data_IF_404886639705
#
_entry.id   IF_404886639705
#
_cell.length_a   1.000
_cell.length_b   1.000
_cell.length_c   1.000
_cell.angle_alpha   90.00
_cell.angle_beta   90.00
_cell.angle_gamma   90.00
#
_symmetry.space_group_name_H-M   'P 1'
#
loop_
_entity.id
_entity.type
_entity.pdbx_description
1 polymer ?
#
# COMPACT_ATOMS: atom_id res chain seq x y z
N UNK A 1 -16.58 -14.02 5.30
CA UNK A 1 -15.30 -14.39 6.01
C UNK A 1 -13.83 -13.56 6.14
N UNK A 2 -13.15 -13.25 6.74
CA UNK A 2 -12.15 -11.63 6.23
C UNK A 2 -10.99 -12.95 5.72
N UNK A 3 -10.45 -12.83 4.40
CA UNK A 3 -9.95 -13.23 3.68
C UNK A 3 -8.24 -13.24 4.28
N UNK A 4 -8.17 -11.98 4.78
CA UNK A 4 -6.59 -11.83 5.86
C UNK A 4 -6.75 -12.37 7.01
N UNK A 5 -7.76 -13.27 7.53
CA UNK A 5 -7.42 -13.94 9.00
C UNK A 5 -7.18 -15.54 8.33
N UNK A 6 -6.89 -16.19 7.55
CA UNK A 6 -7.02 -17.79 7.03
C UNK A 6 -5.35 -17.36 5.79
N UNK A 7 -4.51 -18.16 6.01
CA UNK A 7 -3.60 -18.21 5.70
C UNK A 7 -4.17 -18.68 3.64
N UNK A 8 -3.10 -17.93 2.99
CA UNK A 8 -3.25 -18.24 1.56
C UNK A 8 -2.49 -19.93 0.92
N UNK A 9 -3.58 -20.42 0.28
CA UNK A 9 -2.85 -21.84 0.02
C UNK A 9 -1.96 -21.64 -1.79
N UNK A 10 -1.21 -20.31 -1.91
CA UNK A 10 -0.01 -20.17 -3.00
C UNK A 10 1.37 -20.50 -2.47
N UNK A 11 1.89 -21.43 -3.36
CA UNK A 11 3.09 -21.60 -3.37
C UNK A 11 4.63 -20.52 -2.82
N UNK A 12 3.90 -19.54 -3.19
CA UNK A 12 5.02 -18.49 -3.19
C UNK A 12 4.72 -17.38 -1.75
N UNK A 13 5.37 -16.81 -1.48
CA UNK A 13 5.50 -15.81 0.13
C UNK A 13 5.18 -14.63 -0.04
N UNK A 14 4.08 -14.34 0.23
CA UNK A 14 3.83 -12.33 0.65
C UNK A 14 4.04 -11.89 1.42
N UNK A 15 5.30 -10.86 1.59
CA UNK A 15 5.70 -10.16 2.37
C UNK A 15 5.46 -8.97 2.14
N UNK A 16 4.76 -7.98 3.45
CA UNK A 16 4.57 -6.97 3.14
C UNK A 16 4.99 -5.99 3.99
N UNK A 17 5.39 -4.68 3.52
CA UNK A 17 5.92 -3.35 4.79
C UNK A 17 4.84 -2.65 4.27
N UNK A 18 4.28 -1.94 5.62
CA UNK A 18 3.69 -0.53 5.83
C UNK A 18 4.25 0.10 7.17
N UNK A 19 4.03 1.54 6.83
CA UNK A 19 4.89 2.68 7.47
C UNK A 19 4.02 3.80 7.00
N UNK A 20 4.65 4.97 8.19
CA UNK A 20 4.24 6.36 7.20
C UNK A 20 5.41 6.83 6.46
N UNK A 21 5.29 7.80 5.31
CA UNK A 21 5.83 8.29 4.09
C UNK A 21 6.98 8.72 5.31
N UNK A 22 8.22 8.56 4.30
CA UNK A 22 9.75 8.61 5.44
C UNK A 22 10.27 7.80 6.40
N UNK A 23 9.50 6.63 6.72
CA UNK A 23 9.44 5.67 7.43
C UNK A 23 11.36 4.36 7.34
N UNK A 24 11.53 4.68 5.83
CA UNK A 24 12.40 4.03 5.02
C UNK A 24 11.88 2.64 4.29
N UNK A 25 10.84 2.54 4.52
CA UNK A 25 9.82 1.30 3.67
C UNK A 25 10.72 1.34 2.26
N UNK A 26 10.95 1.64 1.28
CA UNK A 26 11.37 1.54 0.19
C UNK A 26 12.98 1.35 -0.16
N UNK A 27 14.23 2.26 1.36
CA UNK A 27 15.01 1.44 1.73
C UNK A 27 15.18 -0.11 2.14
N UNK A 28 14.20 -0.53 3.00
CA UNK A 28 14.36 -1.47 3.47
C UNK A 28 14.07 -2.77 2.51
N UNK A 29 13.27 -2.50 1.68
CA UNK A 29 12.75 -3.36 0.63
C UNK A 29 13.72 -3.65 -0.43
N UNK A 30 14.99 -2.25 -0.64
CA UNK A 30 15.27 -2.70 -1.62
C UNK A 30 17.18 -3.31 -0.82
N UNK A 31 16.98 -3.12 0.00
CA UNK A 31 17.98 -3.69 0.66
C UNK A 31 17.76 -6.08 0.85
N UNK A 32 16.68 -5.66 1.44
CA UNK A 32 16.27 -6.97 1.35
C UNK A 32 16.05 -7.57 -0.23
N UNK A 33 15.56 -7.40 -0.82
CA UNK A 33 15.76 -7.45 -2.27
C UNK A 33 17.28 -8.10 -2.82
N UNK A 34 18.03 -6.99 -2.46
CA UNK A 34 19.36 -7.39 -2.65
C UNK A 34 20.16 -8.64 -2.65
N UNK A 35 19.63 -8.67 -1.10
CA UNK A 35 19.80 -9.76 0.26
C UNK A 35 19.50 -11.60 -0.46
N UNK A 36 18.26 -11.00 -1.20
CA UNK A 36 17.64 -12.06 -1.74
C UNK A 36 18.34 -12.62 -2.75
N UNK A 37 18.57 -11.53 -3.66
CA UNK A 37 19.45 -12.00 -4.86
C UNK A 37 20.59 -12.59 -5.27
N UNK A 38 21.36 -11.78 -4.10
CA UNK A 38 22.32 -12.69 -3.56
C UNK A 38 22.84 -13.99 -2.80
N UNK A 39 21.65 -14.70 -2.54
CA UNK A 39 21.19 -15.92 -2.22
C UNK A 39 20.23 -17.05 -3.72
N UNK A 40 21.13 -16.04 -4.77
CA UNK A 40 19.87 -17.32 -5.94
C UNK A 40 18.51 -16.64 -5.77
N UNK A 41 18.04 -16.21 -5.03
CA UNK A 41 16.33 -15.90 -5.43
C UNK A 41 16.01 -14.86 -6.12
N UNK A 42 14.98 -14.69 -6.57
CA UNK A 42 14.70 -13.40 -7.65
C UNK A 42 13.29 -13.08 -7.33
N UNK A 43 13.21 -12.40 -6.32
CA UNK A 43 12.13 -11.58 -5.23
C UNK A 43 10.89 -10.67 -6.30
N UNK A 44 10.19 -10.71 -6.36
CA UNK A 44 9.24 -9.19 -7.13
C UNK A 44 8.73 -8.69 -6.29
N UNK A 45 8.96 -7.54 -6.74
CA UNK A 45 8.73 -5.81 -6.33
C UNK A 45 7.96 -5.53 -6.86
N UNK A 46 6.94 -4.89 -6.08
CA UNK A 46 5.34 -4.45 -6.24
C UNK A 46 5.57 -3.28 -5.46
N UNK A 47 4.97 -1.82 -5.53
CA UNK A 47 4.57 -0.46 -4.98
C UNK A 47 3.25 -0.28 -4.81
N UNK A 48 2.38 0.14 -4.25
CA UNK A 48 1.18 0.65 -4.13
C UNK A 48 1.29 2.04 -4.49
N UNK A 49 1.11 2.24 -5.94
CA UNK A 49 1.16 3.50 -7.09
C UNK A 49 -0.25 3.51 -7.83
N UNK A 50 -1.05 4.28 -8.05
CA UNK A 50 -2.49 4.10 -8.93
C UNK A 50 -1.92 3.75 -10.22
N UNK A 51 -2.36 2.43 -10.94
CA UNK A 51 -2.54 1.64 -12.13
C UNK A 51 -2.91 2.78 -12.93
N UNK A 52 -2.60 3.06 -14.11
CA UNK A 52 -2.70 3.77 -15.66
C UNK A 52 -4.20 4.33 -15.47
N UNK A 53 -5.05 2.96 -14.91
CA UNK A 53 -6.38 3.19 -15.93
C UNK A 53 -7.27 3.89 -14.59
N UNK A 54 -6.89 4.13 -12.96
CA UNK A 54 -7.48 4.41 -12.12
C UNK A 54 -6.77 5.94 -11.80
N UNK A 55 -5.60 6.32 -12.54
CA UNK A 55 -4.82 6.98 -12.03
C UNK A 55 -5.25 8.66 -12.53
N UNK A 56 -5.76 8.51 -13.55
CA UNK A 56 -6.24 9.73 -14.59
C UNK A 56 -7.52 10.46 -13.60
N UNK A 57 -8.39 9.28 -13.21
CA UNK A 57 -9.64 9.51 -12.53
C UNK A 57 -9.66 10.46 -11.22
N UNK A 58 -9.19 9.62 -10.22
CA UNK A 58 -8.29 10.05 -9.16
C UNK A 58 -7.25 11.26 -8.98
N UNK A 59 -6.67 11.57 -10.03
CA UNK A 59 -5.57 12.94 -10.17
C UNK A 59 -6.88 13.73 -10.61
N UNK A 60 -7.63 13.93 -11.40
CA UNK A 60 -8.66 15.11 -11.30
C UNK A 60 -9.87 15.18 -10.55
N UNK A 61 -10.43 14.04 -9.63
CA UNK A 61 -11.16 14.06 -8.23
C UNK A 61 -10.37 14.57 -7.35
N UNK A 62 -9.05 14.47 -7.21
CA UNK A 62 -8.43 15.14 -6.16
C UNK A 62 -8.06 16.85 -6.69
N UNK A 63 -7.68 16.97 -7.90
CA UNK A 63 -7.75 18.52 -8.12
C UNK A 63 -9.25 19.22 -7.85
N UNK A 64 -10.04 18.48 -8.38
CA UNK A 64 -11.08 19.13 -8.03
C UNK A 64 -11.93 19.50 -6.58
N UNK A 65 -11.19 18.62 -5.73
CA UNK A 65 -11.99 18.48 -4.19
C UNK A 65 -13.54 17.86 -4.13
N UNK A 66 -13.81 16.62 -5.93
CA UNK A 66 -14.87 16.64 -5.40
C UNK A 66 -15.10 14.61 -5.17
N UNK A 67 -14.07 14.28 -4.77
CA UNK A 67 -14.02 12.88 -4.38
C UNK A 67 -14.39 13.06 -3.04
N UNK A 68 -15.95 12.10 -2.12
CA UNK A 68 -15.67 12.02 -1.09
C UNK A 68 -15.14 10.84 -0.51
N UNK A 69 -14.80 10.96 1.08
CA UNK A 69 -14.19 9.67 1.53
C UNK A 69 -14.51 7.95 0.65
N UNK A 70 -15.72 7.81 0.34
CA UNK A 70 -16.24 6.49 -0.19
C UNK A 70 -15.77 6.22 -1.30
N UNK A 71 -15.86 7.82 -2.32
CA UNK A 71 -15.68 7.95 -3.55
C UNK A 71 -14.00 7.23 -3.95
N UNK A 72 -13.45 7.98 -2.91
CA UNK A 72 -12.12 8.39 -2.76
C UNK A 72 -11.16 6.38 -2.78
N UNK A 73 -11.52 5.91 -1.36
CA UNK A 73 -11.67 4.26 -0.92
C UNK A 73 -11.59 3.60 -2.01
N UNK A 74 -12.92 3.49 -2.88
CA UNK A 74 -13.52 2.58 -4.02
C UNK A 74 -12.57 3.04 -5.00
N UNK A 75 -11.95 4.12 -5.38
CA UNK A 75 -10.79 3.83 -6.27
C UNK A 75 -9.94 3.47 -6.34
N UNK A 76 -9.15 3.75 -4.67
CA UNK A 76 -8.25 2.63 -4.28
C UNK A 76 -8.56 1.32 -4.56
N UNK A 77 -9.56 1.04 -3.95
CA UNK A 77 -9.89 -0.85 -3.85
C UNK A 77 -9.56 -0.79 -5.22
N UNK A 78 -10.38 -0.44 -6.35
CA UNK A 78 -9.96 -0.37 -7.73
C UNK A 78 -8.42 -1.01 -8.45
N UNK A 79 -7.95 0.17 -8.06
CA UNK A 79 -6.45 0.15 -8.43
C UNK A 79 -5.74 -0.98 -7.50
N UNK A 80 -6.18 -1.38 -5.95
CA UNK A 80 -5.59 -1.83 -5.97
C UNK A 80 -6.03 -3.49 -6.47
N UNK A 81 -7.49 -4.05 -6.63
CA UNK A 81 -7.69 -5.16 -7.19
C UNK A 81 -6.99 -4.91 -8.52
N UNK A 82 -6.66 -4.66 -9.21
CA UNK A 82 -5.77 -4.43 -10.63
C UNK A 82 -4.67 -5.15 -10.22
N UNK A 83 -3.97 -4.34 -9.27
CA UNK A 83 -2.19 -4.53 -8.57
C UNK A 83 -2.29 -6.02 -8.19
N UNK A 84 -3.30 -6.20 -7.15
CA UNK A 84 -3.32 -7.67 -6.96
C UNK A 84 -3.36 -8.93 -8.33
N UNK A 85 -4.01 -8.54 -9.57
CA UNK A 85 -4.44 -9.47 -9.94
C UNK A 85 -3.47 -9.52 -11.02
N UNK A 86 -2.62 -8.55 -11.69
CA UNK A 86 -1.59 -8.53 -12.40
C UNK A 86 -0.22 -8.69 -11.83
N UNK A 87 0.19 -7.71 -10.54
CA UNK A 87 1.48 -8.00 -9.84
C UNK A 87 1.28 -9.00 -9.01
N UNK A 88 0.74 -9.07 -8.19
CA UNK A 88 0.95 -9.91 -6.76
C UNK A 88 0.40 -11.33 -7.36
N UNK A 89 -0.41 -11.92 -7.70
CA UNK A 89 -1.17 -12.63 -7.53
C UNK A 89 -0.21 -13.93 -8.82
N UNK A 90 0.19 -13.33 -9.94
CA UNK A 90 1.15 -14.63 -10.87
C UNK A 90 2.56 -14.73 -10.08
N UNK A 91 3.09 -13.97 -9.56
CA UNK A 91 4.20 -14.35 -9.28
C UNK A 91 3.87 -15.16 -7.97
N UNK A 92 3.21 -15.32 -6.72
CA UNK A 92 3.18 -15.85 -5.98
C UNK A 92 2.61 -17.25 -6.12
N UNK A 93 1.79 -17.36 -7.14
CA UNK A 93 1.31 -18.65 -7.84
C UNK A 93 2.71 -19.57 -8.85
N UNK A 94 3.74 -18.28 -9.02
CA UNK A 94 4.90 -19.02 -9.54
C UNK A 94 5.69 -19.29 -8.46
N UNK A 95 5.43 -19.38 -7.42
CA UNK A 95 5.66 -19.83 -5.71
C UNK A 95 7.20 -18.87 -5.75
N UNK A 96 6.85 -17.57 -5.97
CA UNK A 96 8.42 -16.59 -5.94
C UNK A 96 8.05 -15.70 -4.31
N UNK A 97 8.61 -15.03 -4.48
CA UNK A 97 9.10 -14.28 -3.02
C UNK A 97 8.39 -12.89 -3.41
N UNK A 98 7.12 -12.14 -3.28
CA UNK A 98 6.48 -10.84 -3.45
C UNK A 98 6.66 -10.34 -2.05
N UNK A 99 7.59 -8.87 -2.34
CA UNK A 99 8.02 -7.82 -1.87
C UNK A 99 7.35 -6.99 -2.03
N UNK A 100 5.73 -6.72 -1.28
CA UNK A 100 4.92 -5.15 -1.33
C UNK A 100 4.95 -4.46 -0.50
N UNK A 101 5.60 -3.08 -1.20
CA UNK A 101 5.42 -1.47 -0.32
C UNK A 101 4.20 -1.34 -0.82
N UNK A 102 3.79 -0.96 0.60
CA UNK A 102 2.46 -0.88 1.04
C UNK A 102 1.05 -2.18 1.05
N UNK A 103 0.34 -2.30 1.42
CA UNK A 103 -0.82 -3.34 0.95
C UNK A 103 -2.05 -3.07 1.73
N UNK A 104 -3.45 -3.60 1.98
CA UNK A 104 -4.85 -3.28 2.49
C UNK A 104 -4.87 -2.76 3.56
N UNK A 105 -3.49 -3.01 4.60
CA UNK A 105 -3.42 -2.04 5.97
C UNK A 105 -3.07 -0.57 5.45
N UNK A 106 -2.59 0.14 4.29
CA UNK A 106 -2.98 1.37 3.98
C UNK A 106 -4.35 2.34 4.00
N UNK A 107 -5.07 0.84 3.25
CA UNK A 107 -6.25 1.40 3.36
C UNK A 107 -7.01 1.45 4.42
N UNK A 108 -7.26 0.44 5.51
CA UNK A 108 -7.65 0.35 6.86
C UNK A 108 -7.02 1.37 7.77
N UNK A 109 -5.92 1.91 7.60
CA UNK A 109 -5.84 3.26 8.22
C UNK A 109 -6.22 4.79 7.39
N UNK A 110 -5.92 4.77 6.18
CA UNK A 110 -6.01 6.02 5.55
C UNK A 110 -7.68 6.02 5.16
N UNK A 111 -8.85 4.99 5.28
CA UNK A 111 -10.01 5.24 4.76
C UNK A 111 -10.84 5.74 5.86
N UNK A 112 -10.46 4.85 6.85
CA UNK A 112 -11.17 4.85 8.22
C UNK A 112 -10.55 6.50 8.92
N UNK A 113 -9.28 7.07 9.15
CA UNK A 113 -9.20 8.24 9.35
C UNK A 113 -10.21 9.35 8.74
N UNK A 114 -10.37 8.86 7.63
CA UNK A 114 -11.14 9.80 6.72
C UNK A 114 -13.00 9.78 6.60
N UNK A 115 -13.18 8.94 7.16
CA UNK A 115 -14.61 8.95 7.79
C UNK A 115 -15.29 7.58 7.42
N UNK A 116 -14.58 6.55 6.51
CA UNK A 116 -15.26 5.70 6.04
C UNK A 116 -15.80 4.44 7.04
N UNK A 117 -16.33 3.96 7.23
CA UNK A 117 -16.73 2.65 8.25
C UNK A 117 -15.69 1.51 8.22
N UNK A 118 -14.88 0.98 9.37
CA UNK A 118 -13.82 0.08 9.72
C UNK A 118 -14.57 -1.34 8.75
N UNK A 119 -15.68 -1.83 9.38
CA UNK A 119 -16.26 -2.99 8.93
C UNK A 119 -16.43 -3.03 7.74
N UNK A 120 -17.04 -1.75 6.90
CA UNK A 120 -17.31 -1.55 5.40
C UNK A 120 -15.70 -1.59 4.49
N UNK A 121 -15.05 -1.08 5.33
CA UNK A 121 -13.44 -0.79 4.69
C UNK A 121 -13.09 -2.12 4.36
N UNK A 122 -13.12 -3.21 5.88
CA UNK A 122 -12.35 -4.88 5.84
C UNK A 122 -13.32 -5.51 4.85
N UNK A 123 -14.22 -5.31 4.37
CA UNK A 123 -15.64 -5.79 3.63
C UNK A 123 -14.95 -5.50 2.35
N UNK A 124 -14.73 -4.28 1.90
CA UNK A 124 -14.08 -3.78 0.92
C UNK A 124 -12.65 -4.66 0.21
N UNK A 125 -11.96 -4.75 1.31
CA UNK A 125 -10.72 -5.48 0.38
C UNK A 125 -10.64 -7.04 1.07
N UNK A 126 -11.80 -7.38 1.26
CA UNK A 126 -11.84 -9.34 1.38
C UNK A 126 -11.64 -9.92 0.38
N UNK A 127 -11.05 -9.56 -0.89
CA UNK A 127 -10.75 -10.17 -1.84
C UNK A 127 -9.11 -10.40 -1.84
N UNK A 128 -8.60 -9.28 -0.62
CA UNK A 128 -7.15 -10.11 -0.85
C UNK A 128 -6.49 -11.00 -0.06
N UNK A 129 -5.90 -11.39 -0.32
CA UNK A 129 -5.03 -13.00 0.46
C UNK A 129 -4.32 -12.33 1.36
N UNK A 130 -4.09 -13.20 2.24
CA UNK A 130 -3.39 -12.59 3.65
C UNK A 130 -2.07 -13.11 3.53
N UNK A 131 -0.96 -12.30 4.08
CA UNK A 131 0.37 -11.79 3.70
C UNK A 131 0.97 -13.02 4.64
N UNK A 132 2.00 -13.68 4.33
CA UNK A 132 2.53 -14.26 4.90
C UNK A 132 3.30 -13.69 5.79
N UNK A 133 3.71 -12.47 5.86
CA UNK A 133 4.42 -11.33 7.01
C UNK A 133 4.23 -9.97 6.40
N UNK A 134 4.04 -9.21 7.91
CA UNK A 134 3.90 -7.58 7.79
C UNK A 134 4.73 -7.36 8.83
N UNK A 135 5.62 -5.91 8.04
CA UNK A 135 6.32 -5.22 8.76
C UNK A 135 5.98 -3.74 9.01
N UNK A 136 5.73 -3.56 10.19
CA UNK A 136 5.11 -2.09 10.22
C UNK A 136 6.68 -1.59 10.63
N UNK A 137 6.86 -0.29 9.95
CA UNK A 137 8.35 0.78 10.22
C UNK A 137 7.53 1.75 11.08
N UNK A 138 7.86 1.58 12.31
CA UNK A 138 6.97 2.34 13.46
C UNK A 138 8.45 3.94 13.35
N UNK A 139 8.51 4.88 13.09
CA UNK A 139 9.02 6.50 13.26
C UNK A 139 8.74 6.88 13.99
N UNK A 140 9.30 7.82 15.03
CA UNK A 140 8.78 9.02 14.98
C UNK A 140 8.62 10.19 14.04
N UNK A 141 7.76 10.71 14.06
CA UNK A 141 6.89 11.67 12.82
C UNK A 141 7.97 12.89 12.78
N UNK A 142 8.82 13.22 13.62
CA UNK A 142 9.52 14.53 13.55
C UNK A 142 10.48 14.06 12.56
N UNK A 143 11.35 12.69 13.11
CA UNK A 143 12.00 11.97 12.07
C UNK A 143 11.29 11.77 10.31
N UNK A 144 10.34 10.91 10.35
CA UNK A 144 9.80 11.36 8.80
C UNK A 144 9.72 11.82 8.18
N UNK A 145 9.17 13.39 9.02
CA UNK A 145 8.64 15.15 8.42
C UNK A 145 10.24 15.37 8.02
N UNK A 146 11.49 15.06 8.82
CA UNK A 146 12.50 16.02 8.77
C UNK A 146 13.14 15.30 7.54
N UNK A 147 12.96 13.79 6.94
CA UNK A 147 13.65 12.77 5.93
C UNK A 147 12.73 13.26 4.64
N UNK A 148 11.56 13.59 4.80
CA UNK A 148 10.83 14.11 3.53
C UNK A 148 11.39 15.36 3.01
N UNK A 149 11.33 16.49 4.64
CA UNK A 149 12.15 17.87 3.76
C UNK A 149 12.98 17.82 3.38
N UNK A 150 14.23 16.69 4.29
CA UNK A 150 15.11 17.26 3.24
C UNK A 150 15.55 16.47 1.69
N UNK A 151 14.59 16.02 1.44
CA UNK A 151 14.50 15.42 0.22
C UNK A 151 13.45 16.22 -1.59
N UNK A 152 12.72 16.70 -0.03
CA UNK A 152 11.10 17.72 -0.84
C UNK A 152 11.41 18.89 -0.41
N UNK A 153 11.05 19.96 -0.95
CA UNK A 153 10.95 21.35 -0.49
C UNK A 153 9.54 21.43 0.66
N UNK A 154 8.75 20.56 -0.06
CA UNK A 154 6.88 20.27 0.78
C UNK A 154 6.17 19.12 0.90
N UNK A 155 5.54 18.83 1.62
CA UNK A 155 4.51 17.51 1.89
C UNK A 155 3.32 17.85 0.86
N UNK A 156 3.36 16.84 0.34
CA UNK A 156 1.91 16.58 -0.25
C UNK A 156 0.67 16.71 0.06
N UNK A 157 -0.36 17.06 -0.84
CA UNK A 157 -1.58 17.81 0.05
C UNK A 157 -2.22 16.83 1.21
N UNK A 158 -2.16 15.44 0.58
CA UNK A 158 -2.73 14.22 1.21
C UNK A 158 -1.83 13.35 2.63
N UNK A 159 -0.41 13.84 2.08
CA UNK A 159 0.52 13.90 3.42
C UNK A 159 0.45 15.23 4.51
N UNK A 160 -0.08 15.78 4.24
CA UNK A 160 -0.20 16.77 5.09
C UNK A 160 -1.61 16.93 5.59
N UNK A 161 -2.59 16.11 5.26
CA UNK A 161 -4.33 16.21 6.11
C UNK A 161 -4.87 17.16 5.40
N UNK A 162 -4.38 17.86 4.03
CA UNK A 162 -4.83 19.26 3.66
C UNK A 162 -6.45 18.78 3.16
N UNK A 163 -6.47 17.85 2.63
CA UNK A 163 -7.79 16.97 2.37
C UNK A 163 -9.32 17.10 3.47
N UNK A 164 -8.91 17.11 5.00
CA UNK A 164 -9.21 17.15 5.84
C UNK A 164 -9.49 18.54 6.27
N UNK A 165 -9.29 19.37 5.77
CA UNK A 165 -9.33 20.56 6.15
C UNK A 165 -8.74 20.76 8.06
N UNK A 166 -7.95 20.19 7.90
CA UNK A 166 -6.83 20.20 9.58
C UNK A 166 -5.89 21.17 9.60
#
# INVERSE_FOLDING_TARGET
>A
MDSLTQPHKFPGKLIVVEGIDGSGKSTQLQLVKRYLEARGLQPFFTEWNSADLVKAVTKKGKKKMSLTPMTFSLLHASDFAHRLTYNILPPLKAGMIVLADRYVYTAFARDVIRGCDRAWVRGVYQFAPRPDRAFYFNVPIDISVNRILSGRAKLKDYEAGMDLNL
#
